data_IF_081331322490
#
_entry.id   IF_081331322490
#
_cell.length_a   1.000
_cell.length_b   1.000
_cell.length_c   1.000
_cell.angle_alpha   90.00
_cell.angle_beta   90.00
_cell.angle_gamma   90.00
#
_symmetry.space_group_name_H-M   'P 1'
#
loop_
_entity.id
_entity.type
_entity.pdbx_description
1 polymer ?
#
# COMPACT_ATOMS: atom_id res chain seq x y z
N UNK A 1 9.14 1.62 -18.44
CA UNK A 1 10.57 1.35 -17.23
C UNK A 1 10.27 -0.32 -16.25
N UNK A 2 8.73 -0.25 -16.16
CA UNK A 2 8.52 -1.80 -15.00
C UNK A 2 8.79 -2.87 -15.88
N UNK A 3 8.08 -2.55 -16.99
CA UNK A 3 8.47 -3.82 -18.27
C UNK A 3 10.40 -4.01 -18.38
N UNK A 4 10.69 -2.83 -18.69
CA UNK A 4 12.11 -3.22 -19.21
C UNK A 4 12.88 -3.85 -18.26
N UNK A 5 12.68 -4.19 -17.11
CA UNK A 5 13.47 -4.81 -15.77
C UNK A 5 12.75 -6.39 -16.03
N UNK A 6 13.58 -7.64 -15.46
CA UNK A 6 13.40 -8.65 -15.32
C UNK A 6 12.05 -8.78 -13.91
N UNK A 7 10.62 -9.33 -14.86
CA UNK A 7 9.52 -8.93 -13.87
C UNK A 7 8.48 -9.88 -14.30
N UNK A 8 7.65 -10.39 -13.35
CA UNK A 8 6.60 -10.72 -13.30
C UNK A 8 4.99 -9.84 -13.08
N UNK A 9 3.77 -10.10 -13.48
CA UNK A 9 2.48 -9.56 -12.93
C UNK A 9 1.69 -10.90 -12.29
N UNK A 10 1.17 -10.61 -11.14
CA UNK A 10 0.21 -11.84 -10.08
C UNK A 10 -0.96 -10.47 -9.79
N UNK A 11 -2.03 -11.31 -9.92
CA UNK A 11 -3.31 -10.89 -9.37
C UNK A 11 -3.17 -10.68 -7.61
N UNK A 12 -3.71 -9.59 -6.95
CA UNK A 12 -3.76 -9.05 -5.85
C UNK A 12 -3.60 -10.79 -4.68
N UNK A 13 -4.68 -11.63 -5.38
CA UNK A 13 -4.45 -13.00 -4.31
C UNK A 13 -3.86 -13.86 -4.48
N UNK A 14 -2.98 -13.95 -5.06
CA UNK A 14 -1.38 -14.52 -5.28
C UNK A 14 -0.50 -13.79 -4.52
N UNK A 15 -0.64 -12.24 -4.35
CA UNK A 15 0.36 -11.72 -4.09
C UNK A 15 1.63 -12.21 -2.91
N UNK A 16 0.71 -12.34 -2.09
CA UNK A 16 1.29 -13.52 -0.81
C UNK A 16 2.25 -14.63 -0.78
N UNK A 17 1.97 -15.53 -1.88
CA UNK A 17 2.27 -16.60 -2.48
C UNK A 17 3.25 -16.18 -3.31
N UNK A 18 3.42 -15.52 -4.56
CA UNK A 18 4.69 -14.84 -5.16
C UNK A 18 5.75 -14.66 -4.07
N UNK A 19 5.56 -13.56 -3.27
CA UNK A 19 6.46 -12.92 -2.61
C UNK A 19 7.04 -13.97 -1.85
N UNK A 20 6.41 -15.52 -0.95
CA UNK A 20 7.01 -16.71 -0.21
C UNK A 20 7.87 -17.16 -1.21
N UNK A 21 7.53 -17.33 -2.08
CA UNK A 21 7.97 -18.03 -3.41
C UNK A 21 9.91 -17.72 -3.97
N UNK A 22 9.79 -15.78 -3.76
CA UNK A 22 11.33 -15.62 -3.20
C UNK A 22 12.29 -15.40 -4.00
N UNK A 23 11.69 -15.05 -5.52
CA UNK A 23 11.83 -15.39 -6.52
C UNK A 23 12.78 -13.55 -6.86
N UNK A 24 13.72 -13.63 -5.93
CA UNK A 24 14.10 -12.02 -6.06
C UNK A 24 14.94 -11.33 -7.52
N UNK A 25 15.21 -12.59 -8.34
CA UNK A 25 15.83 -11.54 -9.37
C UNK A 25 14.68 -11.43 -10.43
N UNK A 26 13.37 -11.06 -10.05
CA UNK A 26 12.29 -10.46 -10.67
C UNK A 26 11.44 -9.54 -9.39
N UNK A 27 11.04 -8.26 -10.73
CA UNK A 27 9.88 -7.50 -9.84
C UNK A 27 8.93 -8.37 -9.86
N UNK A 28 8.30 -8.36 -8.88
CA UNK A 28 7.14 -9.17 -8.79
C UNK A 28 5.57 -7.70 -8.91
N UNK A 29 5.04 -7.97 -9.41
CA UNK A 29 4.34 -6.46 -10.00
C UNK A 29 2.23 -6.89 -9.57
N UNK A 30 1.33 -6.37 -8.84
CA UNK A 30 0.01 -6.21 -9.14
C UNK A 30 -0.51 -5.22 -9.43
N UNK A 31 -1.87 -5.65 -10.10
CA UNK A 31 -2.59 -3.81 -10.62
C UNK A 31 -4.03 -4.34 -9.25
N UNK A 32 -4.47 -3.65 -8.24
CA UNK A 32 -5.31 -3.38 -7.46
C UNK A 32 -6.48 -2.59 -8.14
N UNK A 33 -7.54 -3.49 -7.61
CA UNK A 33 -8.53 -2.86 -8.15
C UNK A 33 -9.39 -2.48 -6.34
N UNK A 34 -10.89 -1.76 -6.50
CA UNK A 34 -11.89 -1.88 -5.86
C UNK A 34 -12.17 -3.64 -5.14
N UNK A 35 -12.31 -4.24 -6.15
CA UNK A 35 -12.90 -5.40 -6.01
C UNK A 35 -12.05 -6.13 -5.20
N UNK A 36 -10.91 -5.87 -5.27
CA UNK A 36 -9.30 -6.67 -4.91
C UNK A 36 -9.49 -6.34 -2.79
N UNK A 37 -9.66 -5.52 -2.67
CA UNK A 37 -9.78 -4.85 -1.10
C UNK A 37 -11.33 -4.39 -0.64
N UNK A 38 -12.11 -4.17 -0.85
CA UNK A 38 -13.18 -3.49 -0.52
C UNK A 38 -14.49 -4.61 -0.54
N UNK A 39 -14.93 -4.97 0.66
CA UNK A 39 -15.80 -5.46 1.48
C UNK A 39 -16.92 -4.97 1.95
N UNK A 40 -17.81 -5.78 1.91
CA UNK A 40 -19.35 -5.23 2.50
C UNK A 40 -18.82 -5.45 4.16
N UNK A 41 -19.17 -4.84 5.15
CA UNK A 41 -19.28 -4.92 6.25
C UNK A 41 -20.30 -6.20 6.77
N UNK A 42 -21.28 -6.30 5.83
CA UNK A 42 -22.62 -7.49 6.16
C UNK A 42 -22.09 -8.78 5.86
N UNK A 43 -20.90 -8.87 5.08
CA UNK A 43 -20.74 -9.71 4.20
C UNK A 43 -21.29 -9.99 2.67
N UNK A 44 -20.59 -10.64 1.63
CA UNK A 44 -20.96 -10.71 0.18
C UNK A 44 -20.06 -10.34 -0.31
N UNK A 45 -20.21 -10.16 -1.50
CA UNK A 45 -19.40 -9.47 -2.59
C UNK A 45 -19.26 -7.99 -3.06
N UNK A 46 -17.97 -7.34 -3.53
CA UNK A 46 -18.54 -5.97 -3.62
C UNK A 46 -19.42 -5.96 -4.98
N UNK A 47 -19.60 -4.53 -4.74
CA UNK A 47 -21.14 -3.98 -5.46
C UNK A 47 -20.30 -2.70 -6.19
N UNK A 48 -19.69 -2.52 -7.13
CA UNK A 48 -19.67 -0.89 -7.43
C UNK A 48 -20.53 -0.05 -7.48
N UNK A 49 -21.87 0.62 -7.82
CA UNK A 49 -23.15 0.65 -7.78
C UNK A 49 -23.11 0.85 -5.94
N UNK A 50 -23.57 0.03 -5.33
CA UNK A 50 -23.84 -0.12 -3.75
C UNK A 50 -23.00 0.44 -2.95
N UNK A 51 -21.55 0.06 -3.82
CA UNK A 51 -19.97 1.39 -2.78
C UNK A 51 -19.89 2.76 -3.22
N UNK A 52 -20.65 3.26 -3.90
CA UNK A 52 -20.44 4.57 -5.08
C UNK A 52 -21.66 4.83 -4.38
N UNK A 53 -22.99 4.43 -4.09
CA UNK A 53 -24.00 4.87 -3.29
C UNK A 53 -24.11 5.11 -1.67
N UNK A 54 -23.44 4.05 -1.34
CA UNK A 54 -23.71 3.70 0.30
C UNK A 54 -21.84 3.19 0.80
N UNK A 55 -20.92 4.41 0.32
CA UNK A 55 -19.78 3.77 1.19
C UNK A 55 -19.58 3.12 2.52
N UNK A 56 -19.75 3.63 3.13
CA UNK A 56 -20.42 3.71 5.29
C UNK A 56 -20.33 1.60 4.82
N UNK A 57 -21.22 1.29 3.76
CA UNK A 57 -21.64 -0.28 4.23
C UNK A 57 -20.03 -1.15 3.80
N UNK A 58 -18.94 -0.13 3.47
CA UNK A 58 -17.67 -0.84 3.02
C UNK A 58 -16.83 -0.70 3.92
N UNK A 59 -15.80 -1.72 4.18
CA UNK A 59 -14.75 -2.11 4.69
C UNK A 59 -13.48 -2.21 3.59
N UNK A 60 -12.31 -1.11 3.92
CA UNK A 60 -10.99 -1.73 3.46
C UNK A 60 -10.37 -3.16 3.84
N UNK A 61 -9.83 -3.63 3.49
CA UNK A 61 -9.01 -5.09 3.64
C UNK A 61 -7.27 -5.16 3.52
N UNK A 62 -7.53 -3.75 2.73
CA UNK A 62 -5.83 -3.68 2.00
C UNK A 62 -4.55 -3.95 2.30
N UNK A 63 -4.67 -3.53 4.04
CA UNK A 63 -3.95 -3.11 5.18
C UNK A 63 -3.67 -4.71 5.39
N UNK A 64 -4.27 -5.38 5.57
CA UNK A 64 -4.25 -6.86 6.10
C UNK A 64 -4.14 -8.39 5.19
N UNK A 65 -4.65 -7.57 3.67
CA UNK A 65 -4.70 -8.64 2.79
C UNK A 65 -3.21 -8.43 1.39
N UNK A 66 -3.11 -7.13 1.57
CA UNK A 66 -2.24 -6.65 0.49
C UNK A 66 -0.99 -6.02 0.73
N UNK A 67 -1.18 -5.24 1.65
CA UNK A 67 -0.07 -4.04 2.10
C UNK A 67 1.32 -4.81 2.49
N UNK A 68 0.96 -6.06 3.81
CA UNK A 68 2.01 -6.33 4.22
C UNK A 68 2.87 -7.19 3.18
N UNK A 69 2.82 -7.37 2.11
CA UNK A 69 3.43 -7.89 1.01
C UNK A 69 4.00 -7.11 -0.28
N UNK A 70 3.50 -5.53 -0.25
CA UNK A 70 4.42 -4.73 -0.88
C UNK A 70 5.76 -3.95 -0.10
N UNK A 71 6.38 -3.68 -1.16
CA UNK A 71 7.18 -2.90 -1.02
C UNK A 71 7.23 -1.12 -1.37
N UNK A 72 6.35 -1.19 -2.51
CA UNK A 72 6.62 -0.13 -3.33
C UNK A 72 5.06 -0.03 -3.60
N UNK A 73 4.68 0.93 -3.34
CA UNK A 73 3.06 1.50 -3.79
C UNK A 73 3.00 2.49 -4.68
N UNK A 74 2.12 2.49 -5.46
CA UNK A 74 1.79 3.45 -6.48
C UNK A 74 0.10 3.71 -6.62
N UNK A 75 -0.25 4.96 -5.38
CA UNK A 75 -1.60 4.93 -5.47
C UNK A 75 -2.43 6.22 -6.38
N UNK A 76 -3.01 5.90 -6.86
CA UNK A 76 -3.99 6.98 -7.51
C UNK A 76 -5.72 6.58 -7.18
N UNK A 77 -6.12 6.19 -5.86
CA UNK A 77 -7.20 5.91 -6.21
C UNK A 77 -8.05 7.32 -5.32
N UNK A 78 -9.35 7.31 -5.89
CA UNK A 78 -10.08 8.70 -5.35
C UNK A 78 -10.88 8.14 -4.55
N UNK A 79 -10.62 9.40 -3.59
CA UNK A 79 -11.28 8.92 -1.97
C UNK A 79 -12.59 10.50 -1.60
N UNK A 80 -12.78 10.41 -0.96
CA UNK A 80 -13.39 11.47 -0.10
C UNK A 80 -14.32 11.47 1.16
N UNK A 81 -14.24 11.91 2.07
CA UNK A 81 -14.89 12.02 3.78
C UNK A 81 -16.03 11.14 3.85
N UNK A 82 -15.98 9.83 4.49
CA UNK A 82 -16.82 8.87 4.53
C UNK A 82 -16.73 8.00 3.47
N UNK A 83 -15.48 7.73 2.79
CA UNK A 83 -15.24 6.60 2.14
C UNK A 83 -14.05 5.92 3.12
N UNK A 84 -13.97 4.44 3.00
CA UNK A 84 -13.23 3.81 3.60
C UNK A 84 -11.50 4.28 3.18
N UNK A 85 -10.58 4.32 4.03
CA UNK A 85 -9.42 4.78 3.66
C UNK A 85 -8.51 3.61 3.16
N UNK A 86 -7.91 3.19 2.52
CA UNK A 86 -6.92 2.29 2.34
C UNK A 86 -5.55 2.47 3.49
N UNK A 87 -5.18 2.99 3.90
CA UNK A 87 -4.29 2.84 5.05
C UNK A 87 -4.67 4.12 6.05
N UNK A 88 -4.84 3.86 7.32
CA UNK A 88 -4.53 4.62 8.31
C UNK A 88 -3.27 4.69 8.86
N UNK A 89 -3.26 5.40 10.05
CA UNK A 89 -1.71 6.32 11.04
C UNK A 89 -1.49 4.37 11.56
N UNK A 90 -2.54 3.58 11.94
CA UNK A 90 -2.66 2.67 12.88
C UNK A 90 -2.26 1.66 12.19
N UNK A 91 -2.32 1.75 10.60
CA UNK A 91 -2.01 0.29 9.53
C UNK A 91 -0.70 0.23 9.32
N UNK A 92 -0.29 1.62 9.10
CA UNK A 92 1.30 1.75 8.90
C UNK A 92 2.15 1.40 9.92
N UNK A 93 1.37 1.98 11.08
CA UNK A 93 2.53 1.25 12.76
C UNK A 93 2.60 0.09 12.79
N UNK A 94 1.06 -0.58 12.62
CA UNK A 94 1.55 -2.07 12.31
C UNK A 94 2.06 -3.14 11.08
N UNK A 95 2.14 -2.41 9.90
CA UNK A 95 2.76 -3.27 8.76
C UNK A 95 4.37 -2.71 9.18
N UNK A 96 4.38 -1.61 10.04
CA UNK A 96 6.48 -1.59 10.07
C UNK A 96 6.54 -2.28 11.70
N UNK A 97 6.24 -2.37 12.17
CA UNK A 97 6.13 -3.55 13.53
C UNK A 97 6.93 -4.93 12.78
N UNK A 98 5.97 -5.77 11.64
CA UNK A 98 6.32 -6.48 10.89
C UNK A 98 8.09 -6.62 10.66
N UNK A 99 8.51 -8.02 11.09
CA UNK A 99 9.95 -7.66 11.36
C UNK A 99 10.84 -8.08 9.88
N UNK A 100 11.47 -7.77 9.53
CA UNK A 100 12.57 -7.52 8.15
C UNK A 100 12.65 -8.85 8.05
N UNK A 101 12.57 -8.64 6.52
CA UNK A 101 13.15 -9.48 5.40
C UNK A 101 14.43 -9.78 5.65
N UNK A 102 14.35 -11.27 5.87
CA UNK A 102 16.15 -11.60 5.89
C UNK A 102 17.06 -11.14 4.98
N UNK A 103 18.03 -10.87 5.81
CA UNK A 103 19.27 -10.89 4.84
C UNK A 103 19.52 -11.82 3.24
N UNK A 104 19.14 -11.50 2.73
CA UNK A 104 18.27 -12.19 1.05
C UNK A 104 20.18 -13.31 0.69
N UNK A 105 21.26 -12.43 1.03
CA UNK A 105 22.56 -12.79 0.34
C UNK A 105 23.78 -11.28 1.46
N UNK A 106 24.78 -12.29 1.64
CA UNK A 106 25.81 -11.72 2.18
C UNK A 106 26.26 -10.67 1.90
N UNK A 107 26.79 -9.23 2.25
CA UNK A 107 26.81 -8.12 2.01
C UNK A 107 25.02 -7.09 2.06
N UNK A 108 23.84 -7.62 1.85
CA UNK A 108 23.21 -6.83 1.95
C UNK A 108 22.06 -6.79 3.48
N UNK A 109 22.40 -5.63 3.44
CA UNK A 109 21.40 -5.06 4.81
C UNK A 109 20.44 -5.74 4.85
N UNK A 110 19.66 -6.15 6.33
CA UNK A 110 18.07 -6.54 6.37
C UNK A 110 17.32 -5.16 5.97
N UNK A 111 16.13 -5.01 5.56
CA UNK A 111 15.36 -4.57 5.58
C UNK A 111 14.49 -3.78 6.75
N UNK A 112 14.07 -2.59 7.66
CA UNK A 112 13.24 -2.36 8.41
C UNK A 112 12.05 -3.28 8.67
N UNK A 113 11.38 -2.94 7.33
CA UNK A 113 10.08 -3.93 7.03
C UNK A 113 10.42 -3.81 5.68
N UNK A 114 9.20 -4.65 5.04
CA UNK A 114 8.64 -4.85 3.96
C UNK A 114 8.20 -3.67 2.92
N UNK A 115 7.40 -2.83 3.76
CA UNK A 115 6.62 -1.56 2.98
C UNK A 115 7.71 -0.44 3.36
N UNK A 116 8.09 -0.02 1.80
CA UNK A 116 8.92 1.01 2.07
C UNK A 116 8.45 2.26 1.07
N UNK A 117 7.91 2.47 0.45
CA UNK A 117 8.05 3.62 -0.53
C UNK A 117 6.73 3.49 -0.61
N UNK A 118 5.84 4.95 -0.69
CA UNK A 118 4.46 5.34 -1.51
C UNK A 118 4.61 6.30 -2.70
N UNK A 119 4.32 6.16 -3.30
CA UNK A 119 4.20 7.40 -4.76
C UNK A 119 2.57 7.33 -4.57
N UNK A 120 2.06 8.50 -3.97
CA UNK A 120 0.62 9.21 -3.88
C UNK A 120 0.36 9.90 -5.22
N UNK A 121 -0.42 9.95 -6.38
CA UNK A 121 -0.37 10.59 -7.21
C UNK A 121 -1.55 11.42 -6.98
N UNK A 122 -2.81 11.08 -6.45
CA UNK A 122 -3.81 11.81 -5.73
C UNK A 122 -3.39 13.03 -5.08
N UNK A 123 -2.45 12.84 -3.86
CA UNK A 123 -1.61 13.89 -3.32
C UNK A 123 -3.06 14.37 -2.29
N UNK A 124 -4.25 13.81 -1.74
CA UNK A 124 -4.99 13.91 -1.07
C UNK A 124 -4.33 14.51 0.60
N UNK A 125 -4.60 15.56 1.38
CA UNK A 125 -3.94 15.67 2.41
C UNK A 125 -5.15 15.46 3.69
N UNK A 126 -4.94 14.08 4.08
CA UNK A 126 -5.59 13.27 4.91
C UNK A 126 -7.03 12.65 4.28
N UNK A 127 -5.91 12.00 3.07
CA UNK A 127 -6.93 11.49 2.31
C UNK A 127 -7.07 9.72 2.01
N UNK A 128 -6.69 8.77 1.10
CA UNK A 128 -7.07 7.96 1.39
C UNK A 128 -6.10 7.13 1.91
N UNK A 129 -4.84 7.39 2.07
CA UNK A 129 -3.57 7.28 2.89
C UNK A 129 -3.76 8.36 3.87
N UNK A 130 -3.92 8.07 5.36
CA UNK A 130 -4.10 8.75 6.28
C UNK A 130 -2.79 9.92 6.79
N UNK A 131 -1.98 9.39 6.23
CA UNK A 131 -0.35 9.58 7.09
C UNK A 131 0.07 10.69 5.78
N UNK A 132 -1.05 10.95 4.56
CA UNK A 132 -0.35 11.72 4.07
C UNK A 132 -0.64 13.29 4.77
N UNK A 133 0.10 14.13 5.19
CA UNK A 133 -0.28 15.32 5.67
C UNK A 133 -0.06 16.44 4.83
N UNK A 134 1.27 16.35 3.87
CA UNK A 134 1.40 17.41 3.01
C UNK A 134 1.44 16.99 1.87
N UNK A 135 2.19 17.87 0.56
CA UNK A 135 2.47 17.24 -0.57
C UNK A 135 3.85 17.75 -0.99
N UNK A 136 4.82 17.41 -1.60
CA UNK A 136 5.95 17.30 -1.84
C UNK A 136 5.81 18.32 -2.91
N UNK A 137 6.95 19.21 -3.23
CA UNK A 137 7.03 19.79 -4.58
C UNK A 137 8.00 19.41 -5.40
N UNK A 138 8.67 20.00 -6.91
CA UNK A 138 9.76 19.69 -7.65
C UNK A 138 11.18 20.00 -6.89
N UNK A 139 10.94 21.04 -5.96
CA UNK A 139 12.35 21.52 -5.22
C UNK A 139 12.26 20.20 -4.00
N UNK A 140 11.11 20.08 -3.63
CA UNK A 140 10.87 18.87 -2.33
C UNK A 140 10.28 17.89 -2.77
N UNK A 141 11.09 16.95 -2.91
CA UNK A 141 10.13 15.57 -4.41
C UNK A 141 9.85 14.19 -3.37
N UNK A 142 10.02 13.96 -2.27
CA UNK A 142 10.15 13.75 -1.24
C UNK A 142 9.85 13.64 0.04
N UNK A 143 9.32 12.81 0.93
CA UNK A 143 8.92 13.03 2.58
C UNK A 143 9.36 11.85 3.13
N UNK A 144 10.25 12.13 4.38
CA UNK A 144 9.99 10.87 4.98
C UNK A 144 9.41 10.72 6.41
N UNK A 145 8.75 9.65 6.01
CA UNK A 145 7.29 9.11 7.58
C UNK A 145 8.20 8.90 8.58
N UNK A 146 7.62 8.96 9.74
CA UNK A 146 7.96 8.11 10.83
C UNK A 146 7.03 7.45 11.41
N UNK A 147 6.45 6.44 10.83
CA UNK A 147 5.44 5.81 11.60
C UNK A 147 4.89 5.74 13.03
N UNK A 148 6.20 5.62 13.71
CA UNK A 148 6.13 5.26 15.08
C UNK A 148 5.82 6.95 15.52
N UNK A 149 6.20 8.00 15.26
CA UNK A 149 5.87 9.29 15.52
C UNK A 149 4.57 10.19 15.43
N UNK A 150 4.01 9.50 14.49
CA UNK A 150 3.01 9.71 12.76
C UNK A 150 3.83 11.22 12.34
N UNK A 151 4.63 11.52 12.17
CA UNK A 151 5.61 12.50 11.62
C UNK A 151 6.13 12.69 10.24
N UNK A 152 5.85 13.58 9.75
CA UNK A 152 6.87 13.51 8.25
C UNK A 152 7.83 15.09 7.96
N UNK A 153 8.96 14.68 7.75
CA UNK A 153 10.14 15.48 7.75
C UNK A 153 10.27 15.43 5.52
N UNK A 154 9.99 16.92 5.20
CA UNK A 154 11.28 16.90 3.80
C UNK A 154 12.25 17.03 3.94
N UNK A 155 12.77 15.81 3.08
CA UNK A 155 14.03 14.95 2.42
C UNK A 155 14.52 16.12 1.48
#
# INVERSE_FOLDING_TARGET
>A
MFQELPHMYVPPHELKQAIEKGDHRKLIGTVIRREDYLVPKAGGKFDAEEYDAHPEKYRSTFAEKIAPYMSVMVNGVYWQPGFPRLLTNEDIQQLTKQKAAHSVSDGCPPLPHRFLAVCDISADINGSLEFMTECTTIEYPFELFDPQKSKSEIG
#
